data_IF_731987686488
#
_entry.id   IF_731987686488
#
_cell.length_a   1.000
_cell.length_b   1.000
_cell.length_c   1.000
_cell.angle_alpha   90.00
_cell.angle_beta   90.00
_cell.angle_gamma   90.00
#
_symmetry.space_group_name_H-M   'P 1'
#
loop_
_entity.id
_entity.type
_entity.pdbx_description
1 polymer ?
#
# COMPACT_ATOMS: atom_id res chain seq x y z
N UNK A 1 -32.88 17.78 -54.74
CA UNK A 1 -31.18 18.61 -55.10
C UNK A 1 -32.17 19.89 -54.83
N UNK A 2 -31.28 20.57 -53.98
CA UNK A 2 -31.00 22.01 -53.60
C UNK A 2 -30.61 22.26 -51.82
N UNK A 3 -29.82 21.96 -51.68
CA UNK A 3 -28.80 23.25 -50.68
C UNK A 3 -29.05 24.61 -50.45
N UNK A 4 -28.87 25.25 -48.96
CA UNK A 4 -27.46 25.96 -48.90
C UNK A 4 -27.91 26.53 -47.84
N UNK A 5 -27.05 26.82 -46.93
CA UNK A 5 -25.82 26.57 -45.61
C UNK A 5 -26.58 28.09 -44.52
N UNK A 6 -26.11 27.62 -43.73
CA UNK A 6 -25.68 28.78 -42.33
C UNK A 6 -26.13 28.71 -41.14
N UNK A 7 -24.89 27.78 -40.19
CA UNK A 7 -23.88 28.42 -39.42
C UNK A 7 -24.96 29.32 -38.22
N UNK A 8 -24.37 28.74 -36.98
CA UNK A 8 -23.40 28.91 -35.79
C UNK A 8 -23.94 28.65 -34.41
N UNK A 9 -22.89 27.68 -33.98
CA UNK A 9 -22.88 27.79 -31.93
C UNK A 9 -22.50 26.57 -32.14
N UNK A 10 -21.21 26.20 -31.64
CA UNK A 10 -20.54 24.93 -30.77
C UNK A 10 -20.18 26.10 -29.50
N UNK A 11 -19.94 25.87 -28.26
CA UNK A 11 -19.25 24.18 -27.37
C UNK A 11 -19.95 23.92 -26.22
N UNK A 12 -19.28 22.48 -25.68
CA UNK A 12 -19.00 22.27 -24.38
C UNK A 12 -20.21 22.44 -23.33
N UNK A 13 -20.41 20.85 -23.03
CA UNK A 13 -20.58 21.28 -21.39
C UNK A 13 -19.54 19.85 -20.79
N UNK A 14 -18.32 19.11 -21.12
CA UNK A 14 -17.29 18.92 -20.54
C UNK A 14 -17.71 18.97 -19.01
N UNK A 15 -18.59 17.66 -18.84
CA UNK A 15 -18.74 17.19 -17.14
C UNK A 15 -17.48 16.72 -16.38
N UNK A 16 -16.45 17.92 -16.43
CA UNK A 16 -15.86 17.47 -15.43
C UNK A 16 -16.23 16.92 -14.00
N UNK A 17 -16.33 16.00 -13.67
CA UNK A 17 -16.02 14.99 -12.80
C UNK A 17 -14.41 15.11 -12.02
N UNK A 18 -13.95 16.76 -12.24
CA UNK A 18 -12.86 16.69 -11.35
C UNK A 18 -12.55 16.68 -9.58
N UNK A 19 -12.85 15.42 -9.23
CA UNK A 19 -12.50 14.82 -8.19
C UNK A 19 -10.97 14.74 -8.34
N UNK A 20 -10.15 16.35 -8.27
CA UNK A 20 -9.00 16.29 -8.36
C UNK A 20 -8.58 16.54 -6.86
N UNK A 21 -7.89 15.50 -6.35
CA UNK A 21 -7.03 15.65 -4.85
C UNK A 21 -6.99 17.07 -4.66
N UNK A 22 -6.75 17.20 -2.94
CA UNK A 22 -6.44 18.53 -2.79
C UNK A 22 -5.26 18.76 -2.91
N UNK A 23 -5.42 19.90 -3.81
CA UNK A 23 -4.24 20.37 -4.42
C UNK A 23 -3.35 21.07 -3.71
N UNK A 24 -3.47 21.52 -2.18
CA UNK A 24 -2.49 22.00 -1.49
C UNK A 24 -2.15 21.82 -0.48
N UNK A 25 -2.08 20.18 -0.16
CA UNK A 25 -1.51 19.55 1.06
C UNK A 25 -0.29 19.26 0.78
N UNK A 26 0.27 19.90 1.52
CA UNK A 26 1.78 19.92 2.00
C UNK A 26 2.54 18.98 2.63
N UNK A 27 3.71 18.52 2.03
CA UNK A 27 4.03 16.96 3.36
C UNK A 27 5.47 17.48 3.44
N UNK A 28 5.74 16.65 4.55
CA UNK A 28 7.06 17.14 4.99
C UNK A 28 7.67 15.36 5.28
N UNK A 29 8.98 15.49 5.14
CA UNK A 29 9.57 13.95 4.78
C UNK A 29 9.82 13.73 7.01
N UNK A 30 9.30 12.39 7.24
CA UNK A 30 9.47 11.65 8.57
C UNK A 30 10.63 10.93 8.74
N UNK A 31 10.89 10.13 7.95
CA UNK A 31 12.02 9.44 7.71
C UNK A 31 12.37 9.31 5.71
N UNK A 32 13.35 8.96 5.48
CA UNK A 32 13.64 8.92 4.13
C UNK A 32 14.71 7.24 3.80
N UNK A 33 14.08 6.91 2.88
CA UNK A 33 14.58 5.51 2.55
C UNK A 33 15.42 4.59 3.41
N UNK A 34 14.23 4.53 4.43
CA UNK A 34 14.24 3.62 5.28
C UNK A 34 14.55 2.18 4.98
N UNK A 35 15.44 1.15 5.38
CA UNK A 35 15.51 -0.40 4.92
C UNK A 35 14.91 -0.83 6.02
N UNK A 36 13.85 -1.39 5.49
CA UNK A 36 13.07 -2.67 6.92
C UNK A 36 13.06 -4.01 6.22
N UNK A 37 11.87 -4.73 6.73
CA UNK A 37 11.96 -6.28 6.24
C UNK A 37 10.81 -6.77 7.06
N UNK A 38 9.80 -7.37 6.43
CA UNK A 38 8.39 -8.04 6.77
C UNK A 38 8.60 -9.38 6.54
N UNK A 39 8.74 -10.07 7.99
CA UNK A 39 9.25 -11.56 7.92
C UNK A 39 7.77 -12.23 8.16
N UNK A 40 7.77 -13.90 7.53
CA UNK A 40 6.96 -14.50 7.73
C UNK A 40 8.18 -15.78 8.36
N UNK A 41 8.15 -16.04 9.84
CA UNK A 41 8.77 -16.58 10.03
C UNK A 41 7.98 -18.13 10.46
N UNK A 42 8.38 -19.38 10.10
CA UNK A 42 7.99 -20.81 10.03
C UNK A 42 7.15 -21.08 11.78
N UNK A 43 5.75 -21.33 10.84
CA UNK A 43 4.31 -21.70 11.94
C UNK A 43 3.42 -20.72 11.56
N UNK A 44 2.26 -20.74 13.11
CA UNK A 44 1.04 -20.08 12.92
C UNK A 44 1.24 -18.38 13.25
N UNK A 45 2.47 -17.98 12.57
CA UNK A 45 2.94 -16.89 12.84
C UNK A 45 2.86 -15.93 11.83
N UNK A 46 2.66 -14.52 12.37
CA UNK A 46 2.23 -13.16 11.21
C UNK A 46 3.36 -12.25 11.64
N UNK A 47 3.79 -12.11 10.71
CA UNK A 47 4.34 -10.43 10.50
C UNK A 47 3.51 -9.25 10.08
N UNK A 48 4.11 -8.49 10.91
CA UNK A 48 3.36 -7.02 10.76
C UNK A 48 4.61 -5.98 10.96
N UNK A 49 3.92 -4.75 10.03
CA UNK A 49 4.67 -3.57 10.28
C UNK A 49 3.84 -2.29 10.04
N UNK A 50 4.18 -1.46 11.40
CA UNK A 50 3.42 0.12 11.37
C UNK A 50 4.33 1.09 10.56
N UNK A 51 4.19 2.00 9.62
CA UNK A 51 4.78 3.06 8.87
C UNK A 51 5.11 4.16 9.43
N UNK A 52 4.14 4.57 10.94
CA UNK A 52 4.30 5.55 11.93
C UNK A 52 5.25 5.25 12.64
N UNK A 53 5.12 4.25 13.28
CA UNK A 53 6.12 3.92 14.17
C UNK A 53 7.39 2.51 13.51
N UNK A 54 8.07 3.44 12.83
CA UNK A 54 8.71 2.55 12.09
C UNK A 54 10.06 0.86 12.74
N UNK A 55 8.90 -0.27 12.72
CA UNK A 55 9.07 -1.30 13.18
C UNK A 55 8.63 -2.56 12.25
N UNK A 56 8.75 -3.78 12.66
CA UNK A 56 8.62 -5.23 12.10
C UNK A 56 8.02 -5.73 13.47
N UNK A 57 6.81 -6.23 14.12
CA UNK A 57 6.43 -7.01 14.69
C UNK A 57 6.32 -8.39 14.57
N UNK A 58 6.26 -9.82 15.18
CA UNK A 58 5.59 -10.73 15.03
C UNK A 58 4.43 -11.27 16.03
N UNK A 59 3.87 -12.11 15.70
CA UNK A 59 2.43 -12.25 16.67
C UNK A 59 2.34 -13.91 15.88
N UNK A 60 2.00 -14.36 17.21
CA UNK A 60 1.28 -16.09 17.17
C UNK A 60 -0.37 -15.39 16.52
N UNK A 61 -0.84 -16.31 15.90
CA UNK A 61 -2.64 -16.33 15.76
C UNK A 61 -2.98 -16.09 17.15
N UNK A 62 -3.14 -16.40 17.91
CA UNK A 62 -3.53 -15.73 19.47
C UNK A 62 -3.15 -14.22 19.54
N UNK A 63 -2.23 -14.06 19.65
CA UNK A 63 -1.88 -12.65 20.27
C UNK A 63 -2.62 -11.55 18.87
N UNK A 64 -2.51 -12.17 17.61
CA UNK A 64 -2.92 -11.11 16.90
C UNK A 64 -4.55 -11.31 16.79
N UNK A 65 -4.97 -12.12 17.50
CA UNK A 65 -6.87 -12.51 17.53
C UNK A 65 -6.93 -11.30 18.64
N UNK A 66 -6.34 -11.28 19.81
CA UNK A 66 -6.51 -10.50 20.37
C UNK A 66 -6.45 -9.22 20.58
N UNK A 67 -5.81 -8.63 19.26
CA UNK A 67 -5.52 -7.35 19.23
C UNK A 67 -6.47 -6.45 18.03
N UNK A 68 -7.19 -7.94 17.30
CA UNK A 68 -7.92 -7.68 16.45
C UNK A 68 -9.58 -7.47 17.12
N UNK A 69 -9.44 -8.49 18.13
CA UNK A 69 -10.70 -8.25 19.28
C UNK A 69 -10.84 -7.27 20.09
N UNK A 70 -9.57 -6.29 21.05
CA UNK A 70 -9.64 -5.21 21.00
C UNK A 70 -9.38 -3.88 20.16
N UNK A 71 -9.55 -4.18 19.07
CA UNK A 71 -9.65 -3.04 17.85
C UNK A 71 -10.97 -2.92 17.58
N UNK A 72 -11.84 -3.62 17.68
CA UNK A 72 -13.45 -4.24 17.65
C UNK A 72 -13.99 -3.07 18.57
N UNK A 73 -13.38 -4.06 19.77
CA UNK A 73 -14.31 -3.01 20.57
C UNK A 73 -14.13 -1.66 21.16
N UNK A 74 -12.50 -1.48 21.03
CA UNK A 74 -12.31 0.39 20.95
C UNK A 74 -12.81 1.02 20.14
N UNK A 75 -13.30 0.69 18.68
CA UNK A 75 -13.12 0.89 17.51
C UNK A 75 -12.30 1.59 16.83
N UNK A 76 -11.06 1.44 17.71
CA UNK A 76 -9.33 1.78 17.16
C UNK A 76 -8.77 0.89 15.77
N UNK A 77 -8.48 1.18 15.37
CA UNK A 77 -7.42 0.19 14.25
C UNK A 77 -6.71 -0.44 14.83
N UNK A 78 -5.88 -1.18 14.67
CA UNK A 78 -4.75 -2.10 14.74
C UNK A 78 -3.76 -1.42 14.16
N UNK A 79 -2.74 -1.29 14.80
CA UNK A 79 -1.81 -0.09 14.44
C UNK A 79 -0.81 -0.52 13.20
N UNK A 80 -1.07 -1.54 12.60
CA UNK A 80 0.00 -2.44 11.65
C UNK A 80 -1.16 -1.74 10.42
N UNK A 81 0.12 -1.29 9.17
CA UNK A 81 -0.10 -0.97 8.04
C UNK A 81 -0.49 -2.27 7.13
N UNK A 82 0.47 -2.99 7.16
CA UNK A 82 0.88 -4.36 6.42
C UNK A 82 0.70 -5.28 7.28
N UNK A 83 0.72 -6.43 7.06
CA UNK A 83 0.46 -7.56 7.47
C UNK A 83 1.40 -9.42 6.38
N UNK A 84 2.27 -10.02 6.98
CA UNK A 84 2.25 -11.01 5.96
C UNK A 84 2.20 -12.19 6.81
N UNK A 85 1.06 -13.24 6.83
CA UNK A 85 0.62 -13.97 6.91
C UNK A 85 0.39 -15.52 6.24
N UNK A 86 1.13 -16.75 6.80
CA UNK A 86 1.15 -17.93 6.41
C UNK A 86 -0.30 -19.03 6.76
N UNK A 87 -0.56 -18.51 4.95
CA UNK A 87 -1.96 -19.50 5.17
C UNK A 87 -1.80 -19.98 3.79
N UNK A 88 -0.61 -21.23 3.78
CA UNK A 88 0.07 -21.81 2.38
C UNK A 88 0.80 -21.23 1.35
N UNK A 89 0.37 -19.95 1.16
CA UNK A 89 0.71 -19.04 0.19
C UNK A 89 1.28 -18.19 0.56
N UNK A 90 1.37 -17.73 1.85
CA UNK A 90 1.82 -16.61 1.83
C UNK A 90 0.93 -15.63 1.27
N UNK A 91 -0.33 -14.48 2.51
CA UNK A 91 0.05 -13.40 2.02
C UNK A 91 0.10 -11.37 2.54
N UNK A 92 0.58 -11.40 1.42
CA UNK A 92 1.23 -9.81 2.14
C UNK A 92 -0.62 -9.27 1.96
N UNK A 93 -0.68 -8.52 2.65
CA UNK A 93 -2.24 -8.24 3.41
C UNK A 93 -2.09 -6.59 3.56
N UNK A 94 -3.16 -5.80 3.02
CA UNK A 94 -2.89 -4.61 3.74
C UNK A 94 -4.24 -4.52 4.67
N UNK A 95 -3.51 -3.72 6.17
CA UNK A 95 -4.67 -3.72 6.97
C UNK A 95 -6.24 -2.87 6.70
N UNK A 96 -7.10 -3.30 7.63
CA UNK A 96 -8.23 -2.74 7.64
C UNK A 96 -8.47 -0.84 7.83
N UNK A 97 -8.60 -0.26 6.95
CA UNK A 97 -8.75 1.08 7.38
C UNK A 97 -7.47 2.24 7.07
N UNK A 98 -6.93 1.39 5.98
CA UNK A 98 -5.87 1.94 5.18
C UNK A 98 -6.19 1.98 3.42
N UNK A 99 -5.98 2.93 2.83
CA UNK A 99 -5.83 2.76 1.11
C UNK A 99 -4.66 2.14 0.80
N UNK A 100 -4.54 1.90 -0.53
CA UNK A 100 -3.06 1.88 -1.11
C UNK A 100 -2.86 1.51 -2.73
N UNK A 101 -2.14 2.11 -3.41
CA UNK A 101 -1.93 1.70 -4.47
C UNK A 101 -0.39 0.83 -4.95
N UNK A 102 -0.79 -0.51 -5.95
CA UNK A 102 0.43 -1.04 -6.62
C UNK A 102 0.57 -0.06 -7.47
N UNK A 103 1.67 0.84 -7.90
CA UNK A 103 2.47 1.16 -8.60
C UNK A 103 3.45 -0.07 -9.61
N UNK A 104 3.76 0.21 -11.10
CA UNK A 104 4.46 -0.32 -11.53
C UNK A 104 6.29 0.34 -11.28
N UNK A 105 7.15 -0.69 -11.28
CA UNK A 105 8.20 -0.49 -10.87
C UNK A 105 9.37 0.87 -11.80
N UNK A 106 8.40 1.00 -13.20
CA UNK A 106 8.85 2.27 -13.84
C UNK A 106 8.44 3.53 -13.17
N UNK A 107 7.42 3.56 -12.54
CA UNK A 107 6.67 4.95 -12.29
C UNK A 107 7.89 5.86 -11.32
N UNK A 108 8.54 6.80 -11.47
CA UNK A 108 9.49 7.52 -11.45
C UNK A 108 9.45 8.69 -10.55
N UNK A 109 7.88 8.88 -9.90
CA UNK A 109 7.53 9.62 -8.79
C UNK A 109 7.66 9.21 -7.40
N UNK A 110 8.50 10.25 -7.00
CA UNK A 110 9.42 10.17 -5.38
C UNK A 110 8.29 11.44 -4.55
N UNK A 111 7.77 11.79 -5.14
CA UNK A 111 6.80 12.69 -4.70
C UNK A 111 5.64 12.30 -3.88
N UNK A 112 5.88 12.97 -2.56
CA UNK A 112 4.66 12.28 -1.46
C UNK A 112 3.03 12.58 -1.87
N UNK A 113 2.77 13.82 -2.77
CA UNK A 113 1.53 14.14 -3.12
C UNK A 113 1.10 13.17 -4.08
N UNK A 114 1.94 12.58 -5.11
CA UNK A 114 1.98 11.49 -6.53
C UNK A 114 1.73 10.40 -5.89
N UNK A 115 2.16 10.13 -4.56
CA UNK A 115 2.30 8.68 -4.36
C UNK A 115 0.59 8.91 -3.25
N UNK A 116 0.20 10.01 -2.67
CA UNK A 116 -0.90 9.97 -1.65
C UNK A 116 -2.35 10.13 -2.97
N UNK A 117 -1.96 10.71 -3.74
CA UNK A 117 -2.99 10.73 -5.37
C UNK A 117 -3.20 9.50 -5.52
N UNK A 118 -2.45 8.57 -5.49
CA UNK A 118 -2.41 7.08 -6.31
C UNK A 118 -2.87 6.46 -5.23
N UNK A 119 -2.61 6.21 -3.62
CA UNK A 119 -3.11 5.27 -2.33
C UNK A 119 -4.42 6.02 -2.46
N UNK A 120 -5.27 7.31 -2.56
CA UNK A 120 -6.48 7.51 -2.52
C UNK A 120 -7.28 6.71 -3.54
N UNK A 121 -7.01 6.05 -4.67
CA UNK A 121 -7.69 5.75 -5.54
C UNK A 121 -7.55 4.28 -6.20
N UNK A 122 -6.19 4.18 -5.88
CA UNK A 122 -5.82 2.46 -5.46
C UNK A 122 -6.46 1.32 -5.16
N UNK A 123 -6.77 0.49 -5.12
CA UNK A 123 -7.65 -0.74 -4.29
C UNK A 123 -6.92 -1.84 -4.23
N UNK A 124 -5.52 -1.85 -3.79
CA UNK A 124 -4.54 -2.79 -3.33
C UNK A 124 -5.40 -2.91 -2.11
N UNK A 125 -5.14 -4.52 -1.95
CA UNK A 125 -6.27 -4.82 -0.39
C UNK A 125 -4.94 -6.51 -0.10
N UNK A 126 -4.32 -6.89 -1.17
CA UNK A 126 -3.93 -8.38 -0.49
C UNK A 126 -2.94 -8.56 -2.22
N UNK A 127 -2.27 -9.61 -2.02
CA UNK A 127 -1.41 -10.48 -2.61
C UNK A 127 -1.11 -11.23 -2.38
N UNK A 128 -0.90 -12.80 -2.75
CA UNK A 128 -0.47 -13.32 -2.78
C UNK A 128 1.10 -13.75 -3.31
N UNK A 129 2.24 -14.26 -2.19
CA UNK A 129 3.44 -13.93 -2.13
C UNK A 129 4.56 -15.46 -2.81
N UNK A 130 3.56 -16.83 -2.61
CA UNK A 130 4.25 -17.85 -3.60
C UNK A 130 4.29 -17.70 -4.95
N UNK A 131 3.13 -16.99 -5.28
CA UNK A 131 3.55 -16.87 -7.22
C UNK A 131 4.59 -15.80 -7.36
N UNK A 132 5.30 -15.18 -6.51
CA UNK A 132 6.01 -13.83 -6.40
C UNK A 132 5.27 -12.67 -6.85
N UNK A 133 4.05 -13.09 -7.28
CA UNK A 133 3.25 -11.82 -7.87
C UNK A 133 3.69 -10.50 -7.78
N UNK A 134 4.22 -9.97 -6.60
CA UNK A 134 4.88 -8.46 -6.89
C UNK A 134 6.30 -9.11 -7.07
N UNK A 135 6.44 -8.05 -8.36
CA UNK A 135 8.31 -8.24 -9.04
C UNK A 135 9.01 -7.78 -7.55
N UNK A 136 10.23 -8.08 -7.67
CA UNK A 136 10.92 -7.07 -6.50
C UNK A 136 11.20 -5.24 -7.63
N UNK A 137 11.41 -4.63 -7.05
CA UNK A 137 11.04 -2.82 -7.29
C UNK A 137 9.36 -2.95 -7.40
N UNK A 138 8.71 -3.54 -7.07
CA UNK A 138 7.19 -2.85 -7.13
C UNK A 138 7.16 -1.84 -5.73
N UNK A 139 6.59 -1.02 -6.26
CA UNK A 139 6.20 0.25 -5.46
C UNK A 139 4.87 -0.02 -4.85
N UNK A 140 4.71 0.25 -3.79
CA UNK A 140 3.48 0.42 -2.96
C UNK A 140 3.25 2.28 -1.98
N UNK A 141 2.01 2.59 -2.97
CA UNK A 141 1.58 3.78 -2.33
C UNK A 141 0.14 3.38 -1.16
N UNK A 142 0.79 3.99 0.45
CA UNK A 142 0.07 3.70 1.09
C UNK A 142 -0.53 4.28 2.29
N UNK A 143 -2.06 4.81 2.03
CA UNK A 143 -2.15 6.02 3.26
C UNK A 143 -2.00 5.09 4.79
N UNK A 144 -1.32 5.27 5.74
CA UNK A 144 -1.50 4.83 7.15
C UNK A 144 -2.36 5.12 7.97
N UNK A 145 -3.01 4.52 8.94
CA UNK A 145 -4.13 4.66 9.80
C UNK A 145 -4.19 6.04 10.49
N UNK A 146 -2.94 6.88 10.88
CA UNK A 146 -2.78 8.20 11.13
C UNK A 146 -2.77 9.28 10.11
N UNK A 147 -3.08 8.67 8.86
CA UNK A 147 -3.16 9.36 7.29
C UNK A 147 -1.76 10.27 7.15
N UNK A 148 -0.86 9.42 7.04
CA UNK A 148 0.42 9.94 6.75
C UNK A 148 0.39 8.70 5.25
N UNK A 149 1.57 9.13 4.39
CA UNK A 149 1.96 8.43 3.11
C UNK A 149 3.04 7.45 3.18
N UNK A 150 2.92 6.42 3.19
CA UNK A 150 4.12 5.56 2.71
C UNK A 150 4.57 5.49 1.50
N UNK A 151 5.57 5.93 0.60
CA UNK A 151 6.48 5.04 -0.05
C UNK A 151 6.79 3.90 -0.16
N UNK A 152 6.19 2.80 -0.35
CA UNK A 152 7.31 1.47 -0.01
C UNK A 152 7.65 0.80 -0.83
N UNK A 153 9.00 0.43 -1.17
CA UNK A 153 9.74 -0.10 -2.45
C UNK A 153 10.16 -1.61 -2.14
N UNK A 154 9.31 -2.80 -2.57
CA UNK A 154 9.87 -3.83 -2.69
C UNK A 154 11.36 -3.40 -2.62
N UNK A 155 12.32 -4.49 -2.13
CA UNK A 155 13.94 -4.46 -2.71
C UNK A 155 13.95 -5.38 -3.09
N UNK A 156 13.12 -6.86 -2.96
CA UNK A 156 13.34 -8.27 -3.11
C UNK A 156 13.11 -9.29 -1.74
N UNK A 157 13.01 -10.62 -2.63
CA UNK A 157 12.36 -11.59 -1.57
C UNK A 157 13.60 -12.31 -1.14
N UNK A 158 13.63 -13.08 0.30
CA UNK A 158 14.30 -13.95 0.82
C UNK A 158 13.73 -15.46 1.54
N UNK A 159 14.20 -16.22 1.08
CA UNK A 159 13.71 -17.65 1.19
C UNK A 159 12.82 -18.02 0.60
N UNK A 160 11.99 -19.58 -0.12
CA UNK A 160 11.25 -19.76 0.16
C UNK A 160 11.33 -19.96 -1.99
N UNK A 161 10.50 -20.69 -2.86
CA UNK A 161 10.67 -21.10 -4.03
C UNK A 161 9.45 -20.75 -4.75
N UNK A 162 9.70 -19.66 -5.78
CA UNK A 162 8.81 -18.95 -6.69
C UNK A 162 8.11 -20.29 -7.47
N UNK A 163 8.90 -21.39 -7.63
CA UNK A 163 8.22 -22.70 -8.56
C UNK A 163 7.69 -23.43 -7.93
N UNK A 164 7.49 -23.69 -6.54
CA UNK A 164 7.23 -24.49 -5.66
C UNK A 164 5.76 -23.91 -4.61
N UNK A 165 4.61 -24.69 -5.01
CA UNK A 165 3.10 -24.07 -4.47
C UNK A 165 3.61 -24.38 -2.65
N UNK A 166 3.32 -23.40 -2.00
CA UNK A 166 3.07 -23.53 -0.76
C UNK A 166 5.07 -23.15 -0.13
N UNK A 167 5.79 -22.44 -0.60
CA UNK A 167 7.48 -21.77 -0.36
C UNK A 167 7.04 -20.31 -0.72
N UNK A 168 5.97 -19.96 0.16
CA UNK A 168 6.93 -18.36 -0.20
C UNK A 168 7.82 -17.26 0.43
N UNK A 169 7.95 -16.56 -0.05
CA UNK A 169 9.70 -15.99 0.42
C UNK A 169 9.14 -15.84 2.52
N UNK A 170 10.40 -16.23 2.73
CA UNK A 170 10.04 -16.04 4.53
C UNK A 170 10.51 -14.64 4.73
N UNK A 171 10.63 -13.87 3.95
CA UNK A 171 11.15 -12.41 4.29
C UNK A 171 11.18 -11.49 3.02
N UNK A 172 10.50 -9.97 3.42
CA UNK A 172 10.09 -9.53 1.81
C UNK A 172 10.99 -8.04 2.52
N UNK A 173 11.84 -7.86 1.86
CA UNK A 173 13.12 -6.66 1.63
C UNK A 173 12.21 -5.38 1.21
N UNK A 174 12.03 -4.26 2.10
CA UNK A 174 11.30 -3.07 1.80
C UNK A 174 12.39 -2.00 2.33
N UNK A 175 12.37 -0.49 1.08
CA UNK A 175 12.88 0.57 1.41
C UNK A 175 11.40 1.81 1.43
N UNK A 176 11.28 2.31 2.79
CA UNK A 176 10.04 3.38 3.10
C UNK A 176 10.40 4.58 2.92
N UNK A 177 9.62 5.54 2.38
CA UNK A 177 9.90 6.49 2.71
C UNK A 177 8.56 7.31 3.34
N UNK A 178 8.73 7.79 4.39
CA UNK A 178 7.62 8.44 5.07
C UNK A 178 7.05 9.81 5.12
N UNK A 179 6.32 10.27 4.69
CA UNK A 179 5.82 11.48 4.71
C UNK A 179 4.45 11.83 5.69
N UNK A 180 4.64 13.13 6.30
CA UNK A 180 4.01 13.46 7.45
C UNK A 180 3.32 14.42 6.74
N UNK A 181 1.60 14.65 6.19
CA UNK A 181 0.82 16.27 6.35
C UNK A 181 1.59 17.16 6.78
N UNK A 182 1.87 18.98 6.76
CA UNK A 182 1.76 19.84 7.31
C UNK A 182 0.31 20.38 7.63
N UNK A 183 -0.15 20.75 8.29
CA UNK A 183 -0.80 21.71 9.23
C UNK A 183 -1.13 23.05 8.63
#
# INVERSE_FOLDING_TARGET
>A
ESGESGESGDPSADADSDSAAPANESYEVFYDKQIMSLGLPPGSDLGSIDFDAPGTHRYTADEWKALEEKAAESGTPVEADLTYRHYFNGFLTLQNGRNAAQLQPTDPSEKAGDCAGAARVGGFTEVKMHEWDLPAKTVLCVVTDKGNIARVVITGFIGGDSGEIGEPPTQIGLRVTLWKPRG
#
